data_IF_442519514391
#
_entry.id   IF_442519514391
#
_cell.length_a   1.000
_cell.length_b   1.000
_cell.length_c   1.000
_cell.angle_alpha   90.00
_cell.angle_beta   90.00
_cell.angle_gamma   90.00
#
_symmetry.space_group_name_H-M   'P 1'
#
loop_
_entity.id
_entity.type
_entity.pdbx_description
1 polymer ?
#
# COMPACT_ATOMS: atom_id res chain seq x y z
N UNK A 1 -14.16 16.93 -5.78
CA UNK A 1 -12.58 16.65 -6.26
C UNK A 1 -12.33 18.03 -7.54
N UNK A 2 -11.09 18.45 -7.04
CA UNK A 2 -10.30 19.60 -7.68
C UNK A 2 -9.15 19.22 -8.20
N UNK A 3 -8.59 20.00 -9.32
CA UNK A 3 -6.63 20.05 -8.89
C UNK A 3 -6.26 21.54 -8.87
N UNK A 4 -4.97 21.96 -8.55
CA UNK A 4 -4.54 22.76 -8.40
C UNK A 4 -3.91 23.43 -9.58
N UNK A 5 -4.01 24.83 -10.11
CA UNK A 5 -3.51 25.33 -11.14
C UNK A 5 -2.98 26.42 -10.80
N UNK A 6 -1.63 26.87 -11.62
CA UNK A 6 -1.06 28.13 -11.39
C UNK A 6 -2.05 29.28 -11.70
N UNK A 7 -1.98 29.87 -11.05
CA UNK A 7 -3.18 31.11 -10.98
C UNK A 7 -3.00 32.09 -12.19
N UNK A 8 -1.53 32.42 -12.98
CA UNK A 8 -0.96 33.70 -14.00
C UNK A 8 -1.07 32.75 -15.43
N UNK A 9 -0.99 31.27 -14.91
CA UNK A 9 -0.87 30.61 -16.56
C UNK A 9 -2.53 29.72 -17.07
N UNK A 10 -2.91 29.57 -16.15
CA UNK A 10 -4.23 28.47 -15.42
C UNK A 10 -4.01 27.04 -16.03
N UNK A 11 -2.53 27.06 -15.85
CA UNK A 11 -2.14 25.34 -16.17
C UNK A 11 -1.41 24.59 -15.32
N UNK A 12 -1.94 23.45 -15.23
CA UNK A 12 -1.55 22.42 -13.95
C UNK A 12 -0.39 22.37 -13.03
N UNK A 13 -0.61 22.59 -11.60
CA UNK A 13 -0.01 22.92 -11.03
C UNK A 13 1.00 21.99 -11.04
N UNK A 14 2.46 22.29 -10.89
CA UNK A 14 3.63 21.39 -11.36
C UNK A 14 3.69 20.14 -10.11
N UNK A 15 3.25 20.42 -8.83
CA UNK A 15 3.68 20.01 -7.36
C UNK A 15 2.04 19.45 -7.20
N UNK A 16 1.16 19.42 -7.67
CA UNK A 16 -0.55 19.03 -7.39
C UNK A 16 -0.35 17.35 -8.14
N UNK A 17 -0.58 16.48 -6.89
CA UNK A 17 -0.68 15.02 -7.10
C UNK A 17 -1.76 14.56 -7.92
N UNK A 18 -2.65 15.09 -8.00
CA UNK A 18 -3.76 15.02 -9.03
C UNK A 18 -3.52 15.16 -10.25
N UNK A 19 -2.70 16.18 -10.76
CA UNK A 19 -2.28 16.65 -11.52
C UNK A 19 -0.62 16.08 -12.36
N UNK A 20 -0.05 15.63 -11.29
CA UNK A 20 1.41 14.60 -11.80
C UNK A 20 0.59 13.14 -12.16
N UNK A 21 -0.81 12.77 -11.46
CA UNK A 21 -1.40 11.21 -11.82
C UNK A 21 -2.16 11.65 -13.04
N UNK A 22 -2.76 12.70 -13.44
CA UNK A 22 -2.91 12.96 -14.90
C UNK A 22 -1.84 12.81 -16.11
N UNK A 23 -0.98 13.36 -15.76
CA UNK A 23 0.34 13.53 -16.68
C UNK A 23 0.74 12.06 -16.81
N UNK A 24 0.36 11.37 -15.87
CA UNK A 24 0.89 9.74 -16.07
C UNK A 24 -0.03 9.42 -17.32
N UNK A 25 -1.09 9.24 -17.06
CA UNK A 25 -1.90 8.80 -17.80
C UNK A 25 -2.22 8.96 -19.34
N UNK A 26 -1.77 10.26 -19.46
CA UNK A 26 -1.56 10.94 -20.99
C UNK A 26 -0.01 10.76 -21.51
N UNK A 27 1.08 10.32 -20.46
CA UNK A 27 2.39 9.92 -20.99
C UNK A 27 2.20 8.86 -21.35
N UNK A 28 1.30 7.67 -20.84
CA UNK A 28 1.05 6.19 -21.47
C UNK A 28 1.15 6.87 -22.82
N UNK A 29 -0.18 7.24 -23.09
CA UNK A 29 -0.67 7.39 -24.91
C UNK A 29 0.27 8.12 -25.50
N UNK A 30 1.17 8.90 -25.44
CA UNK A 30 2.14 9.95 -26.31
C UNK A 30 3.32 8.49 -26.08
N UNK A 31 3.68 6.92 -25.76
CA UNK A 31 4.09 6.15 -25.76
C UNK A 31 3.98 5.26 -27.08
N UNK A 32 2.64 5.44 -27.14
CA UNK A 32 1.96 4.15 -27.98
C UNK A 32 1.70 3.06 -27.52
N UNK A 33 2.68 3.10 -26.38
CA UNK A 33 2.14 1.21 -25.67
C UNK A 33 0.99 1.09 -25.47
N UNK A 34 0.07 2.05 -25.14
CA UNK A 34 -1.69 1.84 -24.69
C UNK A 34 -2.10 2.78 -24.35
N UNK A 35 -3.32 2.58 -24.44
CA UNK A 35 -4.64 3.76 -24.41
C UNK A 35 -4.98 3.93 -23.04
N UNK A 36 -5.48 3.08 -21.78
CA UNK A 36 -5.42 2.76 -20.58
C UNK A 36 -4.73 2.24 -19.12
N UNK A 37 -4.46 2.73 -18.56
CA UNK A 37 -4.08 1.96 -16.84
C UNK A 37 -5.12 2.01 -16.49
N UNK A 38 -5.25 0.62 -16.25
CA UNK A 38 -6.25 0.41 -14.92
C UNK A 38 -5.71 0.18 -13.45
N UNK A 39 -6.11 0.55 -12.37
CA UNK A 39 -5.72 0.31 -10.85
C UNK A 39 -6.53 -0.12 -10.16
N UNK A 40 -6.33 -1.61 -9.03
CA UNK A 40 -7.26 -1.96 -8.59
C UNK A 40 -6.44 -2.14 -6.54
N UNK A 41 -6.72 -0.77 -5.92
CA UNK A 41 -6.07 -1.15 -4.76
C UNK A 41 -6.78 -2.01 -3.70
N UNK A 42 -6.08 -2.75 -2.90
CA UNK A 42 -6.92 -3.52 -1.68
C UNK A 42 -6.20 -2.80 -0.34
N UNK A 43 -7.01 -1.65 0.21
CA UNK A 43 -6.33 -0.85 0.99
C UNK A 43 -6.74 -1.68 2.78
N UNK A 44 -6.10 -2.18 3.26
CA UNK A 44 -6.39 -2.51 4.52
C UNK A 44 -6.68 -0.97 5.70
N UNK A 45 -7.28 -2.04 6.71
CA UNK A 45 -7.13 -0.40 7.71
C UNK A 45 -7.84 -1.74 9.21
N UNK A 46 -7.25 -0.56 10.20
CA UNK A 46 -7.86 -1.10 11.66
C UNK A 46 -9.01 -0.46 12.17
N UNK A 47 -9.93 -0.92 13.05
CA UNK A 47 -10.64 -0.03 13.76
C UNK A 47 -10.43 -0.08 15.14
N UNK A 48 -10.63 0.43 16.33
CA UNK A 48 -10.40 0.96 17.38
C UNK A 48 -11.13 1.49 18.46
N UNK A 49 -11.51 1.08 19.60
CA UNK A 49 -12.07 1.81 20.68
C UNK A 49 -11.49 2.73 21.13
N UNK A 50 -10.51 2.63 21.37
CA UNK A 50 -9.33 3.53 22.06
C UNK A 50 -8.36 3.82 21.56
N UNK A 51 -7.77 4.54 21.40
CA UNK A 51 -6.19 5.36 20.87
C UNK A 51 -5.71 6.30 22.20
N UNK A 52 -4.99 6.07 22.63
CA UNK A 52 -4.04 7.29 23.39
C UNK A 52 -2.67 6.95 23.39
N UNK A 53 -2.25 8.26 22.87
CA UNK A 53 -0.53 8.40 22.55
C UNK A 53 -0.02 9.77 23.17
N UNK A 54 1.05 9.97 23.67
CA UNK A 54 2.12 10.94 24.10
C UNK A 54 3.23 11.09 23.61
N UNK A 55 3.79 12.25 23.57
CA UNK A 55 5.43 12.23 23.19
C UNK A 55 5.93 13.43 23.72
N UNK A 56 6.01 13.50 25.15
CA UNK A 56 6.26 15.14 25.69
C UNK A 56 7.66 15.04 26.40
N UNK A 57 8.03 16.09 27.15
CA UNK A 57 9.41 16.16 27.90
C UNK A 57 9.72 14.85 28.42
N UNK A 58 9.13 14.05 29.30
CA UNK A 58 9.10 13.22 30.23
C UNK A 58 8.14 12.01 30.09
N UNK A 59 7.70 11.78 28.62
CA UNK A 59 6.69 10.91 28.63
C UNK A 59 6.72 10.41 26.91
N UNK A 60 6.76 9.12 26.66
CA UNK A 60 6.65 8.71 25.02
C UNK A 60 5.87 7.07 25.62
N UNK A 61 4.63 7.33 24.98
CA UNK A 61 3.69 5.95 24.58
C UNK A 61 2.85 6.09 23.41
N UNK A 62 2.53 4.75 23.71
CA UNK A 62 1.15 4.85 22.77
C UNK A 62 -0.20 3.37 23.22
N UNK A 63 -1.34 3.74 23.53
CA UNK A 63 -1.72 2.64 23.52
C UNK A 63 -2.97 2.61 23.03
N UNK A 64 -3.08 1.22 22.41
CA UNK A 64 -5.12 0.78 21.77
C UNK A 64 -5.43 -0.24 22.58
N UNK A 65 -6.76 -0.02 22.16
CA UNK A 65 -7.81 -0.97 22.93
C UNK A 65 -8.85 -1.27 21.79
N UNK A 66 -9.51 -2.36 21.67
CA UNK A 66 -10.71 -2.89 21.14
C UNK A 66 -11.00 -4.35 21.71
N UNK A 67 -12.33 -4.49 21.61
CA UNK A 67 -13.10 -5.27 21.92
C UNK A 67 -12.52 -6.54 21.80
N UNK A 68 -12.46 -6.67 20.06
CA UNK A 68 -11.68 -7.77 19.66
C UNK A 68 -10.28 -7.79 19.78
N UNK A 69 -9.46 -7.53 20.43
CA UNK A 69 -7.97 -7.62 21.11
C UNK A 69 -7.59 -8.89 21.78
N UNK A 70 -6.81 -9.75 21.76
CA UNK A 70 -6.49 -10.83 21.95
C UNK A 70 -6.20 -10.21 23.81
N UNK A 71 -5.70 -9.70 24.20
CA UNK A 71 -5.56 -8.99 25.70
C UNK A 71 -6.41 -8.58 26.47
N UNK A 72 -7.69 -8.67 25.82
CA UNK A 72 -9.21 -8.62 26.59
C UNK A 72 -9.92 -9.77 27.01
N UNK A 73 -8.95 -10.90 26.51
CA UNK A 73 -9.98 -11.80 26.98
C UNK A 73 -10.52 -11.84 28.59
N UNK A 74 -9.50 -11.32 29.86
CA UNK A 74 -9.49 -11.40 31.18
C UNK A 74 -10.05 -10.00 31.35
N UNK A 75 -10.33 -9.37 30.86
CA UNK A 75 -10.98 -7.80 30.78
C UNK A 75 -12.55 -7.78 31.62
N UNK A 76 -12.89 -7.48 32.89
CA UNK A 76 -13.86 -7.10 33.51
C UNK A 76 -14.86 -5.92 32.45
N UNK A 77 -16.04 -6.17 31.73
CA UNK A 77 -16.79 -5.42 31.37
C UNK A 77 -17.90 -5.04 32.37
N UNK A 78 -19.06 -3.95 32.44
CA UNK A 78 -20.47 -3.88 33.16
C UNK A 78 -20.98 -5.16 33.09
N UNK A 79 -21.47 -5.10 31.35
CA UNK A 79 -22.39 -6.02 30.82
C UNK A 79 -21.66 -7.64 31.37
N UNK A 80 -20.39 -7.91 31.31
CA UNK A 80 -19.93 -8.98 31.26
C UNK A 80 -18.84 -8.91 29.68
N UNK A 81 -17.84 -10.19 29.92
CA UNK A 81 -17.08 -10.25 29.14
C UNK A 81 -17.42 -11.75 28.31
N UNK A 82 -18.08 -11.29 26.74
CA UNK A 82 -18.80 -12.43 26.02
C UNK A 82 -17.69 -13.24 25.64
N UNK A 83 -16.52 -13.52 25.75
CA UNK A 83 -15.48 -14.43 25.41
C UNK A 83 -15.36 -14.59 24.02
N UNK A 84 -16.14 -14.17 22.82
CA UNK A 84 -15.63 -14.61 21.49
C UNK A 84 -14.84 -13.34 20.91
N UNK A 85 -13.56 -13.78 20.85
CA UNK A 85 -12.52 -12.70 20.23
C UNK A 85 -11.65 -13.81 18.88
N UNK A 86 -11.56 -13.38 17.99
CA UNK A 86 -10.01 -13.60 16.88
C UNK A 86 -8.90 -13.82 18.27
N UNK A 87 -8.23 -14.83 17.97
CA UNK A 87 -6.68 -14.79 18.18
C UNK A 87 -5.44 -13.70 17.77
N UNK A 88 -4.58 -13.89 18.15
CA UNK A 88 -3.73 -12.89 17.40
C UNK A 88 -3.06 -13.91 16.00
N UNK A 89 -2.80 -13.27 14.60
CA UNK A 89 -3.16 -13.79 13.31
C UNK A 89 -4.55 -14.23 13.20
N UNK A 90 -5.74 -14.22 14.09
CA UNK A 90 -6.65 -15.17 13.53
C UNK A 90 -7.99 -14.68 13.21
N UNK A 91 -7.85 -13.48 12.27
CA UNK A 91 -9.15 -12.69 12.47
C UNK A 91 -9.49 -13.18 10.59
N UNK A 92 -8.92 -14.04 9.91
CA UNK A 92 -9.60 -14.10 8.79
C UNK A 92 -10.75 -15.20 8.91
N UNK A 93 -11.66 -14.78 8.51
CA UNK A 93 -12.84 -15.21 8.04
C UNK A 93 -13.57 -16.02 9.82
N UNK A 94 -12.87 -15.86 10.54
CA UNK A 94 -14.31 -16.28 11.41
C UNK A 94 -15.64 -15.47 11.75
N UNK A 95 -16.97 -16.33 11.53
CA UNK A 95 -17.79 -15.74 11.39
C UNK A 95 -18.62 -14.95 12.98
N UNK A 96 -19.37 -14.14 12.75
CA UNK A 96 -20.43 -13.43 14.41
C UNK A 96 -20.42 -14.51 15.54
N UNK A 97 -20.53 -14.35 16.23
CA UNK A 97 -19.51 -13.44 16.92
C UNK A 97 -18.26 -13.00 17.48
N UNK A 98 -17.49 -13.89 16.50
CA UNK A 98 -16.70 -13.21 17.02
C UNK A 98 -15.47 -12.44 15.97
N UNK A 99 -16.40 -12.21 14.98
CA UNK A 99 -15.83 -10.89 13.94
C UNK A 99 -17.17 -9.75 14.60
N UNK A 100 -16.89 -9.26 15.16
CA UNK A 100 -17.76 -8.04 15.94
C UNK A 100 -18.05 -7.39 15.14
N UNK A 101 -17.68 -7.09 13.68
CA UNK A 101 -17.32 -5.82 12.57
C UNK A 101 -18.50 -5.83 11.32
N UNK A 102 -19.25 -6.68 11.39
CA UNK A 102 -19.74 -7.34 9.93
C UNK A 102 -20.83 -6.32 9.81
N UNK A 103 -21.62 -5.59 10.55
CA UNK A 103 -22.40 -4.57 10.14
C UNK A 103 -21.79 -3.52 9.99
N UNK A 104 -20.83 -3.28 10.50
CA UNK A 104 -20.03 -1.40 10.55
C UNK A 104 -19.67 -1.18 8.99
N UNK A 105 -18.72 -2.98 8.64
CA UNK A 105 -18.31 -3.18 7.34
C UNK A 105 -19.55 -3.15 6.50
N UNK A 106 -20.55 -3.53 6.69
CA UNK A 106 -21.86 -3.40 5.84
C UNK A 106 -22.43 -1.89 5.25
N UNK A 107 -21.94 -1.17 6.46
CA UNK A 107 -22.50 0.60 6.54
C UNK A 107 -21.98 1.10 5.65
N UNK A 108 -20.02 0.72 5.87
CA UNK A 108 -19.55 1.19 5.07
C UNK A 108 -19.18 1.09 3.40
N UNK A 109 -19.49 -0.30 3.12
CA UNK A 109 -19.96 -0.23 1.85
C UNK A 109 -21.54 0.11 0.90
N UNK A 110 -22.07 0.29 1.90
CA UNK A 110 -23.39 0.65 1.62
C UNK A 110 -23.19 2.42 1.22
N UNK A 111 -22.62 3.18 2.09
CA UNK A 111 -22.08 4.55 2.08
C UNK A 111 -21.29 4.41 0.65
N UNK A 112 -20.11 3.91 0.85
CA UNK A 112 -19.25 4.30 -0.01
C UNK A 112 -20.25 3.48 -2.15
N UNK A 113 -20.99 2.82 -1.80
CA UNK A 113 -22.09 2.67 -2.90
C UNK A 113 -23.07 4.06 -2.94
N UNK A 114 -23.08 4.62 -2.42
CA UNK A 114 -24.55 5.99 -2.14
C UNK A 114 -23.24 7.12 -2.62
N UNK A 115 -22.13 7.22 -2.14
CA UNK A 115 -21.50 8.17 -2.91
C UNK A 115 -20.22 7.77 -3.73
N UNK A 116 -20.93 6.76 -4.90
CA UNK A 116 -20.87 6.50 -6.29
C UNK A 116 -19.44 5.49 -6.50
N UNK A 117 -18.82 4.85 -5.44
CA UNK A 117 -17.73 4.16 -5.06
C UNK A 117 -17.82 2.35 -5.67
N UNK A 118 -17.74 2.02 -6.66
CA UNK A 118 -18.18 0.44 -7.21
C UNK A 118 -17.12 -0.28 -5.98
N UNK A 119 -17.98 -1.21 -4.96
CA UNK A 119 -17.26 -1.57 -3.93
C UNK A 119 -18.32 -3.17 -3.97
N UNK A 120 -17.68 -4.17 -3.85
CA UNK A 120 -17.82 -5.68 -4.19
C UNK A 120 -18.04 -6.77 -3.25
N UNK A 121 -17.02 -6.47 -1.96
CA UNK A 121 -16.11 -7.26 -1.25
C UNK A 121 -16.04 -6.50 0.37
N UNK A 122 -16.44 -7.45 1.32
CA UNK A 122 -15.67 -6.28 2.62
C UNK A 122 -15.49 -7.77 3.76
N UNK A 123 -14.62 -7.94 4.36
CA UNK A 123 -14.22 -8.78 5.45
C UNK A 123 -13.36 -8.54 6.03
N UNK A 124 -13.24 -9.33 7.38
CA UNK A 124 -12.00 -9.10 8.50
C UNK A 124 -10.90 -9.87 7.68
N UNK A 125 -9.43 -9.22 7.79
CA UNK A 125 -8.28 -9.54 7.72
C UNK A 125 -7.63 -9.97 9.18
N UNK A 126 -6.45 -10.36 8.57
CA UNK A 126 -5.53 -11.48 9.21
C UNK A 126 -5.48 -10.97 10.94
N UNK A 127 -5.02 -9.86 11.12
CA UNK A 127 -4.80 -9.79 12.81
C UNK A 127 -6.09 -8.96 13.42
N UNK A 128 -6.46 -8.89 14.56
CA UNK A 128 -7.63 -8.84 15.32
C UNK A 128 -7.71 -7.26 15.25
N UNK A 129 -9.18 -7.05 15.14
CA UNK A 129 -9.57 -5.68 14.53
C UNK A 129 -9.23 -4.94 13.42
N UNK A 130 -8.48 -5.62 12.10
CA UNK A 130 -7.89 -5.75 11.11
C UNK A 130 -9.27 -5.56 9.74
N UNK A 131 -9.53 -5.44 8.59
CA UNK A 131 -10.76 -5.14 7.83
C UNK A 131 -9.98 -4.75 6.21
N UNK A 132 -10.71 -5.43 5.49
CA UNK A 132 -10.85 -4.89 4.36
C UNK A 132 -12.14 -4.80 3.41
N UNK A 133 -12.00 -3.47 2.66
CA UNK A 133 -13.41 -3.60 1.76
C UNK A 133 -12.51 -3.36 0.07
N UNK A 134 -13.38 -4.27 -0.60
CA UNK A 134 -12.85 -4.36 -2.04
C UNK A 134 -13.25 -3.52 -2.71
N UNK A 135 -12.42 -2.59 -3.35
CA UNK A 135 -12.95 -1.38 -4.47
C UNK A 135 -12.91 -2.14 -5.93
N UNK A 136 -13.36 -1.82 -6.44
CA UNK A 136 -13.77 -2.04 -8.29
C UNK A 136 -12.76 -1.25 -8.76
N UNK A 137 -11.88 -1.50 -9.56
CA UNK A 137 -10.59 -1.10 -10.65
C UNK A 137 -11.39 0.23 -10.90
N UNK A 138 -10.40 1.50 -11.48
CA UNK A 138 -10.43 1.77 -12.68
C UNK A 138 -9.67 2.68 -13.08
N UNK A 139 -9.57 3.70 -14.19
CA UNK A 139 -8.80 4.53 -14.44
C UNK A 139 -8.10 5.04 -13.11
N UNK A 140 -6.38 5.26 -13.69
CA UNK A 140 -5.31 5.77 -12.20
C UNK A 140 -5.94 6.44 -11.97
N UNK A 141 -6.23 7.88 -12.23
CA UNK A 141 -6.91 8.89 -11.87
C UNK A 141 -7.94 8.92 -11.25
N UNK A 142 -8.96 8.04 -11.38
CA UNK A 142 -10.12 7.94 -10.90
C UNK A 142 -10.19 7.05 -10.04
N UNK A 143 -8.85 5.97 -9.77
CA UNK A 143 -9.01 5.01 -8.43
C UNK A 143 -8.70 5.86 -7.51
N UNK A 144 -7.50 6.60 -7.86
CA UNK A 144 -6.88 7.73 -6.93
C UNK A 144 -7.76 8.61 -6.38
N UNK A 145 -8.79 8.97 -7.25
CA UNK A 145 -9.89 9.84 -6.56
C UNK A 145 -10.95 9.09 -5.83
N UNK A 146 -11.21 8.03 -5.61
CA UNK A 146 -12.12 6.51 -4.95
C UNK A 146 -11.32 6.33 -3.58
N UNK A 147 -9.85 6.76 -4.19
CA UNK A 147 -9.35 6.01 -2.67
C UNK A 147 -8.97 6.80 -1.16
N UNK A 148 -9.23 8.18 -1.86
CA UNK A 148 -9.60 9.26 -1.19
C UNK A 148 -11.15 9.38 -0.30
N UNK A 149 -12.06 9.28 -0.78
CA UNK A 149 -12.87 8.88 -0.50
C UNK A 149 -13.65 7.70 0.21
N UNK A 150 -12.68 6.62 -0.13
CA UNK A 150 -12.73 4.74 0.41
C UNK A 150 -12.22 5.70 2.04
N UNK A 151 -10.93 6.36 2.56
CA UNK A 151 -10.70 6.39 3.47
C UNK A 151 -11.51 7.46 4.47
N UNK A 152 -11.97 8.56 3.64
CA UNK A 152 -12.98 9.28 4.11
C UNK A 152 -13.93 8.69 4.62
N UNK A 153 -14.63 7.83 4.02
CA UNK A 153 -16.02 6.70 4.30
C UNK A 153 -15.59 6.11 5.57
N UNK A 154 -14.25 5.06 5.30
CA UNK A 154 -13.74 4.80 6.70
C UNK A 154 -13.82 5.20 8.29
N UNK A 155 -13.34 6.24 7.55
CA UNK A 155 -13.25 6.94 8.90
C UNK A 155 -14.28 7.91 9.25
N UNK A 156 -14.79 8.15 8.98
CA UNK A 156 -16.33 8.79 9.40
C UNK A 156 -17.24 7.69 9.69
N UNK A 157 -17.42 6.97 9.04
CA UNK A 157 -18.43 5.72 9.43
C UNK A 157 -18.08 5.08 11.07
N UNK A 158 -16.70 4.91 10.97
CA UNK A 158 -16.09 4.04 12.34
C UNK A 158 -16.48 5.17 13.04
N UNK A 159 -16.13 6.36 13.26
CA UNK A 159 -16.35 7.77 13.96
C UNK A 159 -17.52 7.57 14.45
N UNK A 160 -18.73 7.69 13.76
CA UNK A 160 -20.19 7.65 13.55
C UNK A 160 -20.44 6.47 14.72
N UNK A 161 -20.20 5.76 14.71
CA UNK A 161 -20.32 4.36 15.70
C UNK A 161 -19.25 4.35 16.51
N UNK A 162 -18.73 5.08 17.19
CA UNK A 162 -17.82 5.51 18.86
C UNK A 162 -16.38 4.81 18.27
N UNK A 163 -16.10 4.61 16.91
CA UNK A 163 -14.74 3.95 17.01
C UNK A 163 -14.46 4.74 16.29
N UNK A 164 -12.56 4.55 16.30
CA UNK A 164 -11.68 5.31 15.31
C UNK A 164 -10.85 4.22 14.30
N UNK A 165 -10.91 5.08 12.89
CA UNK A 165 -10.17 3.77 11.89
C UNK A 165 -9.04 4.56 11.61
N UNK A 166 -7.63 3.30 11.65
CA UNK A 166 -6.52 3.81 11.15
C UNK A 166 -6.22 3.14 9.93
N UNK A 167 -5.46 3.79 8.99
CA UNK A 167 -4.67 2.91 7.80
C UNK A 167 -3.18 2.94 7.58
N UNK A 168 -2.92 3.37 9.23
CA UNK A 168 -1.18 3.30 9.61
C UNK A 168 -0.55 1.46 8.71
N UNK A 169 0.21 1.43 8.68
CA UNK A 169 0.92 0.04 8.38
C UNK A 169 0.79 -0.98 9.13
N UNK A 170 1.43 -0.51 10.28
CA UNK A 170 1.72 -1.38 11.37
C UNK A 170 1.70 -0.66 12.97
N UNK A 171 0.03 -0.84 12.93
CA UNK A 171 0.10 -0.09 14.54
C UNK A 171 0.40 -1.52 15.71
N UNK A 172 0.09 -2.42 15.49
CA UNK A 172 0.41 -3.78 16.34
C UNK A 172 1.94 -4.33 15.70
N UNK A 173 3.05 -4.34 16.69
CA UNK A 173 4.07 -5.07 17.06
C UNK A 173 4.02 -6.35 16.30
N UNK A 174 3.06 -7.16 16.84
CA UNK A 174 3.16 -8.53 17.07
C UNK A 174 2.18 -9.48 16.07
N UNK A 175 1.14 -8.76 15.52
CA UNK A 175 0.00 -8.95 14.51
C UNK A 175 0.84 -8.35 13.00
N UNK A 176 -0.37 -9.15 11.82
CA UNK A 176 -0.43 -8.47 10.30
C UNK A 176 -0.30 -6.67 10.73
N UNK A 177 0.46 -6.02 9.53
CA UNK A 177 0.19 -5.10 8.90
C UNK A 177 -0.72 -4.28 8.14
N UNK A 178 -1.16 -3.38 8.21
CA UNK A 178 -2.11 -2.63 7.07
C UNK A 178 -1.47 -2.79 5.70
N UNK A 179 -1.82 -3.09 4.53
CA UNK A 179 -0.81 -3.13 2.77
C UNK A 179 -2.17 -2.13 2.32
N UNK A 180 -1.55 -2.07 0.94
CA UNK A 180 -2.27 -1.44 -0.07
C UNK A 180 -1.49 -2.11 -1.15
N UNK A 181 -2.57 -3.29 -1.84
CA UNK A 181 -2.01 -4.01 -2.67
C UNK A 181 -2.59 -3.72 -3.98
N UNK A 182 -1.60 -3.10 -4.50
CA UNK A 182 -2.11 -2.13 -5.95
C UNK A 182 -2.35 -3.30 -6.90
N UNK A 183 -3.11 -3.49 -7.51
CA UNK A 183 -2.87 -4.26 -9.23
C UNK A 183 -3.11 -2.68 -10.31
N UNK A 184 -2.45 -3.36 -11.13
CA UNK A 184 -2.23 -2.83 -12.28
C UNK A 184 -2.32 -3.58 -13.66
N UNK A 185 -2.72 -3.10 -14.69
CA UNK A 185 -3.10 -3.59 -16.26
C UNK A 185 -2.95 -2.70 -17.06
N UNK A 186 -2.49 -2.90 -18.34
CA UNK A 186 -2.84 -1.52 -19.94
C UNK A 186 -2.92 -2.07 -20.58
N UNK A 187 -3.87 -1.37 -21.35
CA UNK A 187 -5.17 -1.84 -22.29
C UNK A 187 -4.77 -1.17 -23.47
N UNK A 188 -5.35 -1.69 -24.47
CA UNK A 188 -5.17 -0.32 -26.19
C UNK A 188 -6.14 -0.85 -26.69
N UNK A 189 -7.20 0.07 -26.62
CA UNK A 189 -8.49 -0.31 -27.74
C UNK A 189 -9.75 -0.97 -27.06
N UNK A 190 -9.73 -1.46 -25.45
CA UNK A 190 -10.28 -2.17 -25.11
C UNK A 190 -9.74 -3.50 -25.16
N UNK A 191 -8.63 -3.97 -25.35
CA UNK A 191 -8.13 -4.92 -25.20
C UNK A 191 -7.37 -5.08 -23.71
N UNK A 192 -6.73 -5.96 -23.25
CA UNK A 192 -5.49 -6.12 -22.41
C UNK A 192 -4.21 -6.88 -23.34
N UNK A 193 -3.45 -5.88 -22.55
CA UNK A 193 -1.87 -5.95 -23.25
C UNK A 193 -1.39 -6.91 -22.36
N UNK A 194 -1.82 -7.21 -20.84
CA UNK A 194 -0.26 -7.92 -19.62
C UNK A 194 -0.77 -9.35 -19.93
N UNK A 195 -1.97 -9.83 -20.54
CA UNK A 195 -2.25 -11.02 -21.28
C UNK A 195 -1.47 -11.23 -22.35
N UNK A 196 -0.91 -12.83 -22.25
CA UNK A 196 -0.22 -13.98 -23.25
C UNK A 196 0.11 -15.08 -22.81
N UNK A 197 1.07 -15.54 -23.35
CA UNK A 197 1.58 -17.06 -23.60
C UNK A 197 2.70 -17.10 -22.59
N UNK A 198 3.32 -16.50 -21.56
CA UNK A 198 4.45 -16.62 -21.00
C UNK A 198 3.73 -17.20 -19.64
N UNK A 199 4.93 -17.41 -18.91
CA UNK A 199 5.03 -17.75 -17.41
C UNK A 199 3.03 -16.73 -16.84
N UNK A 200 2.59 -17.73 -16.05
CA UNK A 200 0.76 -17.42 -15.93
C UNK A 200 0.42 -16.87 -16.76
N UNK A 201 0.34 -17.45 -17.37
CA UNK A 201 -0.51 -16.62 -18.80
C UNK A 201 -0.09 -14.77 -18.83
N UNK A 202 0.97 -14.26 -18.93
CA UNK A 202 1.34 -13.44 -19.28
C UNK A 202 2.28 -13.27 -20.77
N UNK A 203 2.39 -11.68 -20.86
CA UNK A 203 2.84 -11.35 -22.14
C UNK A 203 4.53 -10.78 -21.62
N UNK A 204 5.20 -10.65 -22.72
CA UNK A 204 6.51 -9.57 -22.24
C UNK A 204 6.31 -8.74 -21.82
N UNK A 205 5.58 -7.94 -22.64
CA UNK A 205 4.96 -6.45 -22.42
C UNK A 205 4.60 -6.62 -20.43
N UNK A 206 4.25 -7.34 -20.04
CA UNK A 206 3.76 -7.61 -18.92
C UNK A 206 5.47 -7.57 -17.56
N UNK A 207 5.95 -8.67 -18.33
CA UNK A 207 7.13 -9.24 -17.58
C UNK A 207 8.27 -7.55 -17.83
N UNK A 208 8.18 -7.31 -18.85
CA UNK A 208 9.19 -5.90 -18.65
C UNK A 208 8.48 -5.02 -17.67
N UNK A 209 7.42 -4.57 -17.78
CA UNK A 209 6.62 -3.64 -16.45
C UNK A 209 7.25 -4.12 -15.28
N UNK A 210 6.60 -5.43 -15.37
CA UNK A 210 7.53 -6.29 -13.74
C UNK A 210 9.17 -5.61 -13.48
N UNK A 211 9.77 -5.95 -14.50
CA UNK A 211 11.26 -5.42 -14.62
C UNK A 211 11.44 -4.30 -14.40
N UNK A 212 10.39 -3.37 -15.01
CA UNK A 212 10.95 -1.63 -14.85
C UNK A 212 10.83 -1.42 -12.91
N UNK A 213 9.35 -2.01 -12.28
CA UNK A 213 9.15 -2.07 -11.35
C UNK A 213 9.73 -2.57 -10.02
N UNK A 214 10.95 -3.47 -10.49
CA UNK A 214 11.70 -4.22 -9.43
C UNK A 214 12.85 -3.56 -9.53
N UNK A 215 13.33 -3.17 -10.65
CA UNK A 215 14.73 -2.25 -11.00
C UNK A 215 14.78 -0.58 -10.12
N UNK A 216 13.21 -0.49 -10.37
CA UNK A 216 13.20 0.93 -9.35
C UNK A 216 12.45 0.99 -7.80
N UNK A 217 12.59 -0.40 -7.11
CA UNK A 217 11.10 -0.42 -6.40
C UNK A 217 11.84 0.42 -5.37
N UNK A 218 13.23 0.47 -4.96
CA UNK A 218 13.85 1.34 -3.30
C UNK A 218 13.44 2.99 -3.63
N UNK A 219 13.65 3.36 -5.13
CA UNK A 219 12.90 5.02 -5.31
C UNK A 219 11.40 4.54 -5.45
N UNK A 220 10.82 3.50 -5.56
CA UNK A 220 9.36 3.68 -5.21
C UNK A 220 8.72 3.96 -4.03
N UNK A 221 9.65 2.95 -2.88
CA UNK A 221 9.47 2.65 -1.69
C UNK A 221 9.30 4.58 -1.08
N UNK A 222 9.71 5.32 -1.76
CA UNK A 222 9.99 6.72 -1.03
C UNK A 222 7.92 7.13 -1.45
N UNK A 223 7.35 6.68 -2.63
CA UNK A 223 5.87 7.41 -2.42
C UNK A 223 4.63 6.16 -1.94
N UNK A 224 5.53 4.78 -2.20
CA UNK A 224 4.39 3.53 -1.87
C UNK A 224 4.55 3.39 -0.56
N UNK A 225 5.36 3.66 0.34
CA UNK A 225 5.45 3.94 1.43
C UNK A 225 6.38 4.88 2.11
N UNK A 226 5.47 5.93 2.08
CA UNK A 226 5.94 7.29 2.89
C UNK A 226 6.38 7.63 4.21
N UNK A 227 6.12 6.80 4.96
CA UNK A 227 6.83 6.47 6.55
C UNK A 227 7.32 5.96 7.05
N UNK A 228 8.08 6.55 8.27
CA UNK A 228 8.65 5.08 9.26
C UNK A 228 7.76 4.43 9.62
N UNK A 229 6.49 4.74 9.57
CA UNK A 229 5.77 3.13 10.07
C UNK A 229 5.33 2.35 9.08
N UNK A 230 5.78 2.43 7.72
CA UNK A 230 5.93 1.43 6.57
C UNK A 230 6.84 0.42 6.72
N UNK A 231 8.12 1.22 7.30
CA UNK A 231 9.07 -0.14 7.13
C UNK A 231 8.86 -0.59 8.90
N UNK A 232 8.04 -0.60 9.56
CA UNK A 232 7.77 -1.55 10.41
C UNK A 232 6.90 -2.77 9.74
N UNK A 233 6.21 -2.38 8.82
CA UNK A 233 5.55 -3.49 8.28
C UNK A 233 6.40 -4.36 7.29
N UNK A 234 7.16 -3.48 6.64
CA UNK A 234 8.06 -4.19 5.81
C UNK A 234 9.48 -5.07 6.50
N UNK A 235 8.60 -5.99 7.20
CA UNK A 235 9.70 -6.66 7.92
C UNK A 235 9.53 -8.66 7.90
N UNK A 236 10.47 -9.46 8.04
CA UNK A 236 9.69 -10.51 7.43
C UNK A 236 8.89 -11.33 8.67
N UNK A 237 8.12 -12.11 8.13
CA UNK A 237 7.00 -13.06 8.95
C UNK A 237 5.94 -12.65 9.26
N UNK A 238 5.55 -11.53 8.50
CA UNK A 238 4.22 -11.00 8.54
C UNK A 238 3.19 -10.99 7.55
N UNK A 239 3.48 -11.92 6.17
CA UNK A 239 3.27 -11.70 5.20
C UNK A 239 3.51 -10.33 4.14
N UNK A 240 4.37 -9.66 4.92
CA UNK A 240 5.02 -8.12 4.48
C UNK A 240 5.89 -8.82 3.42
N UNK A 241 5.87 -7.87 2.11
CA UNK A 241 6.64 -8.71 0.34
C UNK A 241 8.04 -7.66 1.10
N UNK A 242 9.12 -8.39 1.70
CA UNK A 242 10.23 -7.35 1.29
C UNK A 242 11.15 -7.94 0.58
N UNK A 243 11.00 -9.13 -0.33
CA UNK A 243 11.76 -9.64 -1.05
C UNK A 243 11.11 -9.55 -2.69
N UNK A 244 11.78 -8.62 -3.57
CA UNK A 244 11.83 -8.56 -4.66
C UNK A 244 11.55 -9.37 -6.14
N UNK A 245 10.91 -10.06 -6.00
CA UNK A 245 10.25 -11.26 -6.60
C UNK A 245 9.11 -11.05 -7.28
N UNK A 246 9.09 -11.88 -8.41
CA UNK A 246 7.33 -12.03 -8.65
C UNK A 246 7.33 -13.81 -8.64
N UNK A 247 5.88 -14.06 -8.60
CA UNK A 247 5.29 -15.45 -8.55
C UNK A 247 3.58 -15.24 -8.73
N UNK A 248 2.92 -16.32 -9.35
CA UNK A 248 1.81 -16.41 -9.58
C UNK A 248 0.72 -17.39 -8.10
N UNK A 249 1.85 -17.57 -7.26
CA UNK A 249 1.11 -18.36 -6.35
C UNK A 249 1.75 -18.00 -4.86
N UNK A 250 2.70 -17.18 -5.01
CA UNK A 250 3.55 -17.16 -4.08
C UNK A 250 3.08 -15.70 -2.96
N UNK A 251 2.77 -15.54 -1.96
CA UNK A 251 2.19 -14.19 -1.07
C UNK A 251 3.38 -13.76 -0.27
N UNK A 252 4.70 -14.01 -0.37
CA UNK A 252 6.04 -13.68 0.01
C UNK A 252 6.90 -12.71 -0.99
N UNK A 253 5.88 -12.78 -2.08
CA UNK A 253 6.80 -12.18 -3.10
C UNK A 253 6.27 -10.47 -3.62
N UNK A 254 6.56 -9.76 -3.84
CA UNK A 254 6.46 -9.07 -3.69
C UNK A 254 5.80 -8.21 -5.07
N UNK A 255 5.53 -8.88 -5.83
CA UNK A 255 4.55 -8.97 -7.08
C UNK A 255 4.01 -10.13 -7.45
N UNK A 256 2.39 -10.22 -6.74
CA UNK A 256 2.01 -11.64 -7.24
C UNK A 256 1.27 -11.21 -8.39
N UNK A 257 1.03 -12.27 -9.20
CA UNK A 257 0.16 -12.57 -10.47
C UNK A 257 -0.70 -13.32 -9.91
N UNK A 258 -1.95 -12.64 -9.89
CA UNK A 258 -3.52 -13.09 -9.44
C UNK A 258 -3.77 -14.21 -10.26
N UNK A 259 -4.27 -15.30 -9.47
CA UNK A 259 -5.35 -16.20 -10.41
C UNK A 259 -6.35 -15.57 -10.91
N UNK A 260 -6.98 -15.89 -12.18
CA UNK A 260 -8.21 -15.33 -12.61
C UNK A 260 -8.72 -15.61 -14.32
N UNK A 261 -9.89 -16.05 -14.10
CA UNK A 261 -10.03 -16.20 -15.36
C UNK A 261 -10.15 -16.07 -16.78
N UNK A 262 -9.69 -16.01 -18.37
CA UNK A 262 -9.78 -15.20 -19.02
C UNK A 262 -8.67 -14.41 -19.02
N UNK A 263 -8.17 -13.53 -20.61
CA UNK A 263 -7.32 -12.21 -20.31
C UNK A 263 -7.89 -11.04 -19.63
N UNK A 264 -8.76 -10.74 -19.71
CA UNK A 264 -9.50 -9.49 -19.19
C UNK A 264 -9.28 -9.15 -17.54
N UNK A 265 -8.82 -10.58 -16.97
CA UNK A 265 -8.22 -10.57 -15.74
C UNK A 265 -6.99 -10.31 -15.31
N UNK A 266 -6.02 -10.23 -16.10
CA UNK A 266 -4.39 -10.48 -16.35
C UNK A 266 -4.59 -9.04 -15.81
N UNK A 267 -3.22 -9.07 -14.71
CA UNK A 267 -2.87 -8.43 -13.59
C UNK A 267 -1.40 -8.27 -13.35
N UNK A 268 -0.95 -7.36 -13.04
CA UNK A 268 0.29 -7.51 -11.33
C UNK A 268 -0.24 -7.46 -10.32
N UNK A 269 0.14 -7.42 -9.07
CA UNK A 269 -0.33 -6.76 -7.85
C UNK A 269 1.16 -6.93 -7.48
N UNK A 270 1.53 -5.60 -6.84
CA UNK A 270 2.44 -4.87 -5.81
C UNK A 270 2.09 -4.90 -4.40
N UNK A 271 2.52 -5.35 -3.50
CA UNK A 271 1.74 -6.00 -2.25
C UNK A 271 2.94 -4.85 -1.04
N UNK A 272 3.47 -4.44 -1.70
CA UNK A 272 4.69 -3.60 -1.07
C UNK A 272 3.73 -2.10 -0.48
N UNK A 273 2.97 -1.38 -1.60
CA UNK A 273 2.56 -0.47 -0.88
C UNK A 273 1.45 -0.48 0.33
N UNK A 274 1.32 0.82 0.93
CA UNK A 274 0.56 0.89 2.00
C UNK A 274 -0.26 1.72 2.14
N UNK A 275 -1.27 2.10 2.49
CA UNK A 275 -2.56 2.86 2.71
C UNK A 275 -2.28 4.65 3.12
N UNK A 276 -0.56 4.59 3.93
CA UNK A 276 -0.46 6.23 3.64
C UNK A 276 0.47 6.83 2.84
N UNK A 277 0.64 5.81 1.82
CA UNK A 277 1.13 6.76 0.29
C UNK A 277 0.15 7.30 -0.07
N UNK A 278 0.26 8.57 -0.80
CA UNK A 278 -0.56 9.33 -1.51
C UNK A 278 -0.95 8.34 -2.83
N UNK A 279 -2.40 8.52 -3.33
CA UNK A 279 -2.53 7.19 -3.96
C UNK A 279 -2.48 7.67 -5.52
N UNK A 280 -2.66 9.44 -5.74
CA UNK A 280 -2.07 9.88 -7.20
C UNK A 280 -0.16 10.03 -7.31
N UNK A 281 0.38 9.90 -6.33
CA UNK A 281 1.52 9.76 -6.80
C UNK A 281 2.06 8.41 -6.54
N UNK A 282 1.76 7.52 -5.87
CA UNK A 282 2.05 6.16 -5.76
C UNK A 282 1.13 5.80 -7.01
N UNK A 283 0.33 5.44 -7.36
CA UNK A 283 -0.20 5.14 -8.86
C UNK A 283 0.67 5.44 -9.95
N UNK A 284 0.81 7.15 -10.30
CA UNK A 284 2.21 7.20 -10.79
C UNK A 284 3.40 6.75 -11.12
N UNK A 285 3.81 6.52 -9.95
CA UNK A 285 5.25 6.46 -9.83
C UNK A 285 5.63 4.53 -10.19
N UNK A 286 4.14 4.09 -9.97
CA UNK A 286 4.80 2.19 -10.57
C UNK A 286 4.04 2.37 -12.04
N UNK A 287 3.46 3.24 -12.16
CA UNK A 287 3.23 3.50 -13.73
C UNK A 287 4.37 3.56 -14.42
N UNK A 288 4.64 4.79 -13.85
CA UNK A 288 6.10 5.04 -14.49
C UNK A 288 7.15 4.43 -14.66
N UNK A 289 7.91 3.60 -13.42
CA UNK A 289 8.97 2.59 -13.27
C UNK A 289 8.76 1.20 -14.06
N UNK A 290 7.21 1.02 -14.32
CA UNK A 290 7.09 -0.17 -15.45
C UNK A 290 7.16 0.36 -16.74
N UNK A 291 6.87 1.73 -17.01
CA UNK A 291 6.78 2.09 -18.87
C UNK A 291 8.46 2.12 -18.63
N UNK A 292 9.06 2.16 -18.20
CA UNK A 292 10.64 2.52 -18.57
C UNK A 292 11.09 0.93 -18.70
N UNK A 293 10.41 -0.03 -17.77
CA UNK A 293 10.83 -1.03 -17.74
C UNK A 293 10.07 -2.01 -18.85
N UNK A 294 9.33 -1.06 -19.82
CA UNK A 294 8.59 -2.13 -21.21
C UNK A 294 9.60 -0.79 -22.15
N UNK A 295 9.81 -0.01 -22.12
CA UNK A 295 10.94 0.87 -23.01
C UNK A 295 11.98 0.47 -23.08
N UNK A 296 12.80 0.47 -22.46
CA UNK A 296 14.44 -0.79 -22.00
C UNK A 296 14.35 -2.52 -22.22
N UNK A 297 13.17 -2.75 -22.27
CA UNK A 297 13.08 -4.40 -22.36
C UNK A 297 13.67 -4.98 -21.05
N UNK A 298 13.25 -4.63 -19.83
CA UNK A 298 13.95 -5.08 -18.78
C UNK A 298 13.39 -6.18 -18.52
N UNK A 299 13.86 -7.36 -18.14
CA UNK A 299 13.20 -8.45 -17.75
C UNK A 299 13.55 -8.85 -16.03
N UNK A 300 12.50 -9.48 -15.30
CA UNK A 300 12.43 -8.93 -13.94
C UNK A 300 13.33 -10.54 -13.66
N UNK A 301 14.42 -11.21 -14.51
CA UNK A 301 14.48 -12.51 -14.02
C UNK A 301 14.00 -13.52 -13.91
N UNK A 302 14.12 -14.94 -13.46
CA UNK A 302 13.19 -15.78 -13.44
C UNK A 302 12.35 -15.97 -11.85
N UNK A 303 10.67 -16.59 -12.34
CA UNK A 303 9.56 -16.33 -11.09
C UNK A 303 10.31 -17.08 -9.93
N UNK A 304 10.03 -16.55 -9.26
CA UNK A 304 10.55 -17.41 -7.47
C UNK A 304 9.27 -18.17 -7.04
N UNK A 305 9.09 -19.56 -7.72
CA UNK A 305 8.39 -20.01 -7.09
C UNK A 305 8.03 -20.75 -5.45
N UNK A 306 9.05 -20.69 -4.49
CA UNK A 306 9.81 -21.44 -3.75
C UNK A 306 8.95 -20.78 -2.34
N UNK A 307 8.52 -20.99 -1.49
CA UNK A 307 8.24 -20.22 -0.61
C UNK A 307 9.50 -19.63 0.25
N UNK A 308 9.17 -18.05 0.31
CA UNK A 308 10.62 -16.95 0.04
C UNK A 308 11.23 -17.01 1.73
N UNK A 309 10.07 -17.08 2.86
CA UNK A 309 10.69 -17.37 4.25
C UNK A 309 11.54 -18.39 4.35
N UNK A 310 11.70 -19.39 3.52
CA UNK A 310 12.24 -21.03 3.60
C UNK A 310 13.55 -21.17 3.30
N UNK A 311 14.06 -19.88 2.33
CA UNK A 311 15.04 -19.79 1.80
C UNK A 311 16.42 -19.54 2.53
N UNK A 312 17.32 -20.35 2.05
CA UNK A 312 18.61 -20.81 3.05
C UNK A 312 19.17 -19.07 2.77
N UNK A 313 19.74 -18.30 4.56
CA UNK A 313 20.70 -17.32 4.42
C UNK A 313 21.15 -16.79 2.95
N UNK A 314 21.64 -17.84 2.52
CA UNK A 314 22.66 -17.29 1.22
C UNK A 314 22.24 -17.10 0.11
N UNK A 315 21.01 -17.78 -0.24
CA UNK A 315 20.28 -17.60 -1.23
C UNK A 315 19.51 -16.41 -1.23
N UNK A 316 18.51 -15.84 0.02
CA UNK A 316 17.96 -14.63 0.43
C UNK A 316 18.76 -13.66 0.15
N UNK A 317 20.25 -13.63 0.47
CA UNK A 317 21.51 -12.05 0.20
C UNK A 317 21.28 -11.47 -1.43
N UNK A 318 21.31 -12.53 -2.22
CA UNK A 318 21.33 -12.53 -3.45
C UNK A 318 19.53 -11.55 -4.34
N UNK A 319 18.27 -11.98 -3.28
CA UNK A 319 17.37 -11.51 -4.04
C UNK A 319 17.35 -10.19 -3.53
N UNK A 320 16.91 -8.99 -4.54
CA UNK A 320 16.74 -7.86 -4.30
C UNK A 320 15.96 -7.57 -3.00
N UNK A 321 15.80 -6.60 -2.04
CA UNK A 321 14.98 -6.39 -1.59
C UNK A 321 14.27 -4.89 -1.52
N UNK A 322 12.94 -4.30 -1.11
CA UNK A 322 12.79 -3.02 -0.48
C UNK A 322 13.84 -2.39 0.19
N UNK A 323 13.50 -0.97 0.29
CA UNK A 323 14.23 -0.21 1.38
C UNK A 323 13.50 -0.90 2.80
N UNK A 324 14.78 -0.91 3.74
CA UNK A 324 14.23 -1.10 5.36
C UNK A 324 14.11 0.40 6.13
N UNK A 325 14.00 1.69 5.56
CA UNK A 325 13.83 2.53 5.92
C UNK A 325 13.40 3.89 5.42
N UNK A 326 12.62 4.81 5.62
CA UNK A 326 12.19 6.10 4.66
C UNK A 326 13.41 6.88 4.64
N UNK A 327 14.40 6.64 5.16
CA UNK A 327 15.66 7.74 5.00
C UNK A 327 16.71 6.71 3.73
N UNK A 328 16.34 5.61 3.63
CA UNK A 328 17.23 4.67 2.64
C UNK A 328 16.60 5.05 1.06
N UNK A 329 14.59 4.91 1.24
CA UNK A 329 14.01 5.65 -0.13
C UNK A 329 14.52 6.64 -0.10
N UNK A 330 14.21 7.40 0.54
CA UNK A 330 14.45 8.72 -0.01
C UNK A 330 16.14 9.42 -0.83
N UNK A 331 17.21 8.78 0.10
CA UNK A 331 18.21 8.30 -0.69
C UNK A 331 18.39 7.79 -1.90
N UNK A 332 17.42 6.50 -1.74
CA UNK A 332 17.35 5.79 -3.22
C UNK A 332 16.15 6.89 -4.35
N UNK A 333 15.58 7.33 -4.00
CA UNK A 333 14.90 8.01 -5.04
C UNK A 333 15.55 9.62 -5.49
N UNK A 334 16.40 10.38 -4.55
CA UNK A 334 17.08 11.21 -4.97
C UNK A 334 18.27 10.74 -5.80
N UNK A 335 18.62 9.50 -6.12
CA UNK A 335 19.89 8.58 -6.67
C UNK A 335 19.13 8.18 -8.46
N UNK A 336 17.71 7.51 -7.85
CA UNK A 336 17.36 7.22 -9.16
C UNK A 336 15.78 7.73 -9.39
N UNK A 337 15.84 8.58 -10.28
CA UNK A 337 14.34 9.62 -10.38
C UNK A 337 14.24 10.05 -11.69
N UNK A 338 15.25 9.40 -12.58
CA UNK A 338 15.70 10.00 -13.88
C UNK A 338 13.93 9.51 -15.08
N UNK A 339 13.52 8.18 -14.27
CA UNK A 339 12.47 7.66 -14.92
C UNK A 339 11.24 8.53 -14.61
N UNK A 340 10.97 8.81 -13.64
CA UNK A 340 10.18 9.71 -13.18
C UNK A 340 9.65 11.12 -14.14
N UNK A 341 10.88 11.44 -14.59
CA UNK A 341 10.77 12.80 -15.44
C UNK A 341 10.81 13.00 -16.13
N UNK A 342 10.60 11.77 -17.17
CA UNK A 342 10.04 11.55 -18.61
C UNK A 342 8.58 11.95 -18.75
N UNK A 343 8.66 12.73 -19.44
CA UNK A 343 7.08 13.47 -20.13
C UNK A 343 6.78 14.73 -19.10
N UNK A 344 7.81 15.49 -18.65
CA UNK A 344 7.18 16.50 -17.37
C UNK A 344 6.17 15.70 -16.22
N UNK A 345 6.16 14.29 -16.43
CA UNK A 345 5.05 13.64 -15.56
C UNK A 345 5.32 13.86 -13.60
N UNK A 346 6.34 13.82 -13.15
CA UNK A 346 7.42 13.96 -12.16
C UNK A 346 8.25 15.88 -12.47
N UNK A 347 8.30 16.46 -11.70
CA UNK A 347 9.25 17.49 -12.03
C UNK A 347 10.19 17.35 -10.53
N UNK A 348 11.54 17.70 -11.34
CA UNK A 348 12.75 18.02 -9.75
C UNK A 348 12.37 18.48 -8.71
N UNK A 349 11.56 20.10 -8.89
CA UNK A 349 10.92 20.37 -8.04
C UNK A 349 10.01 19.99 -7.06
N UNK A 350 9.13 19.45 -7.60
CA UNK A 350 8.12 18.19 -6.86
C UNK A 350 8.83 17.25 -5.87
N UNK A 351 9.74 16.77 -6.84
CA UNK A 351 10.62 15.58 -6.01
C UNK A 351 11.00 16.01 -4.72
N UNK A 352 12.35 17.27 -4.82
CA UNK A 352 12.83 17.86 -4.08
C UNK A 352 11.98 17.98 -3.00
N UNK A 353 10.73 19.00 -3.38
CA UNK A 353 9.95 19.54 -2.19
C UNK A 353 9.55 18.08 -1.04
N UNK A 354 8.56 17.23 -1.94
CA UNK A 354 8.59 15.66 -1.57
C UNK A 354 9.61 15.60 -0.73
N UNK A 355 10.69 15.46 -0.94
CA UNK A 355 11.67 14.92 -0.11
C UNK A 355 12.09 15.33 0.92
N UNK A 356 12.22 16.95 0.84
CA UNK A 356 12.83 17.58 2.15
C UNK A 356 11.60 17.49 3.22
N UNK A 357 10.13 17.66 3.15
CA UNK A 357 9.26 17.41 3.62
C UNK A 357 9.13 16.13 4.45
N UNK A 358 9.73 14.98 4.01
CA UNK A 358 10.12 13.69 4.70
C UNK A 358 10.72 13.58 5.02
N UNK A 359 11.91 14.17 5.27
CA UNK A 359 13.06 13.93 5.79
C UNK A 359 12.94 14.73 7.02
N UNK A 360 11.99 15.65 7.00
CA UNK A 360 11.64 15.96 8.59
C UNK A 360 10.88 14.97 9.25
N UNK A 361 9.85 13.86 8.72
CA UNK A 361 9.44 12.78 9.40
C UNK A 361 10.34 11.99 9.92
N UNK A 362 11.61 11.63 9.08
CA UNK A 362 12.74 11.11 9.25
C UNK A 362 13.45 11.72 10.54
N UNK A 363 13.93 12.66 10.67
CA UNK A 363 14.25 13.54 11.46
C UNK A 363 13.73 13.61 12.75
N UNK A 364 12.06 13.83 12.88
CA UNK A 364 11.71 13.62 14.12
C UNK A 364 11.43 12.46 14.59
N UNK A 365 11.61 10.58 13.60
CA UNK A 365 11.68 9.81 14.19
C UNK A 365 12.88 9.60 14.59
N UNK A 366 13.94 9.60 13.97
CA UNK A 366 15.37 9.53 14.83
C UNK A 366 15.89 10.23 16.19
N UNK A 367 14.96 11.15 15.99
CA UNK A 367 16.09 12.46 17.30
C UNK A 367 15.13 12.20 18.20
N UNK A 368 13.66 11.21 18.52
CA UNK A 368 12.90 10.90 19.15
C UNK A 368 13.07 9.78 19.99
N UNK A 369 13.94 9.63 21.67
CA UNK A 369 13.83 8.30 21.93
C UNK A 369 12.57 7.42 22.07
N UNK A 370 13.09 6.10 21.66
CA UNK A 370 11.38 5.67 22.23
C UNK A 370 11.80 4.24 23.52
N UNK A 371 10.00 4.25 23.62
CA UNK A 371 10.19 2.86 24.79
C UNK A 371 11.08 1.73 24.97
N UNK A 372 11.40 1.19 23.67
CA UNK A 372 12.41 0.18 23.36
C UNK A 372 13.69 0.23 23.79
N UNK A 373 14.29 1.61 23.65
CA UNK A 373 15.68 1.62 24.05
C UNK A 373 16.07 1.90 25.56
N UNK A 374 14.63 2.47 26.34
CA UNK A 374 14.86 1.91 27.81
C UNK A 374 14.84 0.75 27.74
N UNK A 375 14.27 -0.25 27.39
CA UNK A 375 14.21 -1.59 27.77
C UNK A 375 15.74 -2.10 27.69
N UNK A 376 16.20 -1.88 26.52
CA UNK A 376 17.41 -1.88 25.72
C UNK A 376 18.74 -1.53 26.70
N UNK A 377 18.55 -0.05 26.80
CA UNK A 377 19.48 0.88 27.14
C UNK A 377 19.63 1.40 28.57
N UNK A 378 18.60 1.41 29.56
CA UNK A 378 18.90 2.16 30.38
C UNK A 378 19.35 1.77 31.83
N UNK A 379 20.07 0.59 31.66
CA UNK A 379 20.82 -0.07 32.92
C UNK A 379 22.01 -0.11 32.34
N UNK A 380 22.24 0.08 31.08
CA UNK A 380 23.98 -0.75 30.42
C UNK A 380 24.84 -0.43 31.09
#
# INVERSE_FOLDING_TARGET
VCDVVEPSTGELYSRDPRSTAKRSEAYLKTLGIGDTVYVGPEAEFFMFDDVRFENSYSTSYYKIDDIELPGNSGREYEGGNMGHRPRAKGGYFPVAPVDSAVDIRGEMVSTMLEMGLPCDKHHHEVAAAQHELGLTFGTLVQTADRMQIYKYVVHQVAHAYGKTATFMPKPIKEDNGSGMHTHISIWDKGNPLFAGNGYAGLSDMCLYFIGGVIKHAKSLNAFTNPSTNSYKRLVPGYEAPVLLAYSSRNRSASCRIPYGAGSKAKRVEFRFPDALANPYLCYAALLMAGLDGIQNKIHPGDPMDKNLYDLPPAELEQVPTVCGSLREALDSLEADQDYLLKGDVFTRDQIAAYVEIKRADVARWEMTPSPVEYDMYYSA
#
